data_IF_946731712496
#
_entry.id   IF_946731712496
#
_cell.length_a   1.000
_cell.length_b   1.000
_cell.length_c   1.000
_cell.angle_alpha   90.00
_cell.angle_beta   90.00
_cell.angle_gamma   90.00
#
_symmetry.space_group_name_H-M   'P 1'
#
loop_
_entity.id
_entity.type
_entity.pdbx_description
1 polymer ?
#
# COMPACT_ATOMS: atom_id res chain seq x y z
N UNK A 1 -12.66 -8.86 -13.12
CA UNK A 1 -14.25 -7.70 -12.87
C UNK A 1 -15.35 -7.73 -11.25
N UNK A 2 -15.66 -8.52 -11.31
CA UNK A 2 -16.53 -9.10 -9.96
C UNK A 2 -15.84 -8.79 -9.18
N UNK A 3 -14.96 -9.14 -8.51
CA UNK A 3 -13.68 -9.79 -7.70
C UNK A 3 -13.51 -8.24 -6.90
N UNK A 4 -12.49 -7.70 -8.73
CA UNK A 4 -12.34 -6.40 -7.94
C UNK A 4 -12.83 -5.12 -7.47
N UNK A 5 -14.70 -5.20 -8.30
CA UNK A 5 -15.74 -4.53 -7.60
C UNK A 5 -15.83 -4.88 -6.00
N UNK A 6 -16.08 -5.81 -5.97
CA UNK A 6 -16.24 -6.35 -4.30
C UNK A 6 -14.56 -6.07 -3.68
N UNK A 7 -13.87 -6.02 -4.30
CA UNK A 7 -12.98 -5.81 -3.30
C UNK A 7 -12.82 -4.10 -3.04
N UNK A 8 -12.78 -3.10 -3.95
CA UNK A 8 -13.02 -1.80 -3.89
C UNK A 8 -14.41 -1.42 -2.99
N UNK A 9 -15.40 -2.04 -2.86
CA UNK A 9 -16.58 -1.93 -2.52
C UNK A 9 -16.39 -2.12 -0.78
N UNK A 10 -15.81 -2.89 -0.71
CA UNK A 10 -15.13 -3.72 0.67
C UNK A 10 -14.11 -2.67 1.25
N UNK A 11 -13.43 -2.71 0.41
CA UNK A 11 -12.09 -1.05 1.32
C UNK A 11 -13.05 0.17 1.34
N UNK A 12 -13.93 0.52 0.10
CA UNK A 12 -14.46 1.88 0.52
C UNK A 12 -15.17 1.87 1.96
N UNK A 13 -16.19 0.84 1.93
CA UNK A 13 -16.83 0.66 3.57
C UNK A 13 -16.19 0.75 4.63
N UNK A 14 -14.89 -0.03 4.73
CA UNK A 14 -13.96 -0.12 5.88
C UNK A 14 -13.39 1.59 5.72
N UNK A 15 -12.96 1.89 4.90
CA UNK A 15 -12.54 3.55 4.71
C UNK A 15 -13.44 4.26 5.01
N UNK A 16 -14.77 4.70 5.11
CA UNK A 16 -15.56 5.41 5.54
C UNK A 16 -16.19 4.94 7.20
N UNK A 17 -16.18 3.67 7.04
CA UNK A 17 -16.19 3.48 8.72
C UNK A 17 -15.15 3.92 9.77
N UNK A 18 -13.55 4.43 9.09
CA UNK A 18 -12.22 4.90 9.86
C UNK A 18 -12.54 5.89 10.19
N UNK A 19 -12.69 6.39 8.40
CA UNK A 19 -13.29 8.37 8.86
C UNK A 19 -14.59 8.71 9.77
N UNK A 20 -15.23 8.07 9.97
CA UNK A 20 -16.16 8.15 10.89
C UNK A 20 -15.78 8.37 11.98
N UNK A 21 -14.66 6.72 12.57
CA UNK A 21 -14.41 6.98 14.02
C UNK A 21 -13.45 8.03 14.45
N UNK A 22 -12.70 8.11 13.42
CA UNK A 22 -11.84 9.46 13.56
C UNK A 22 -12.43 11.02 13.88
N UNK A 23 -13.54 10.62 12.93
CA UNK A 23 -14.49 12.37 13.13
C UNK A 23 -15.26 12.54 14.27
N UNK A 24 -15.01 11.15 15.00
CA UNK A 24 -15.79 11.16 16.51
C UNK A 24 -14.62 11.09 17.00
N UNK A 25 -12.87 11.38 17.47
CA UNK A 25 -12.38 11.39 18.23
C UNK A 25 -11.09 10.33 18.60
N UNK A 26 -11.67 9.00 17.73
CA UNK A 26 -10.65 7.98 18.27
C UNK A 26 -8.93 8.06 17.53
N UNK A 27 -8.25 7.73 18.26
CA UNK A 27 -6.52 8.28 18.29
C UNK A 27 -6.21 7.20 17.95
N UNK A 28 -6.00 5.79 17.82
CA UNK A 28 -6.03 4.63 18.16
C UNK A 28 -6.62 3.45 16.90
N UNK A 29 -5.68 2.20 16.60
CA UNK A 29 -6.09 1.23 15.99
C UNK A 29 -6.91 0.48 16.61
N UNK A 30 -8.23 -0.20 16.00
CA UNK A 30 -8.96 -1.00 16.49
C UNK A 30 -9.81 -0.58 17.92
N UNK A 31 -9.57 0.47 17.82
CA UNK A 31 -10.47 1.63 19.18
C UNK A 31 -11.74 2.04 18.34
N UNK A 32 -12.94 1.99 19.69
CA UNK A 32 -14.30 2.60 19.58
C UNK A 32 -14.54 3.58 19.84
N UNK A 33 -15.27 4.34 19.31
CA UNK A 33 -15.72 5.97 19.72
C UNK A 33 -16.17 6.01 21.22
N UNK A 34 -15.85 7.12 21.64
CA UNK A 34 -16.33 7.37 23.39
C UNK A 34 -17.89 7.12 23.20
N UNK A 35 -18.72 6.71 24.07
CA UNK A 35 -20.03 6.16 24.02
C UNK A 35 -20.93 7.54 24.21
N UNK A 36 -21.79 7.24 22.96
CA UNK A 36 -22.70 8.53 22.85
C UNK A 36 -22.25 9.62 21.36
N UNK A 37 -20.98 9.52 21.28
CA UNK A 37 -20.21 10.15 19.92
C UNK A 37 -20.22 9.32 18.96
N UNK A 38 -21.35 10.15 17.63
CA UNK A 38 -21.70 9.30 16.58
C UNK A 38 -20.58 10.27 15.66
N UNK A 39 -19.61 9.33 15.03
CA UNK A 39 -18.34 10.16 13.78
C UNK A 39 -19.46 10.22 12.66
N UNK A 40 -18.29 11.13 11.91
CA UNK A 40 -18.87 11.47 10.10
C UNK A 40 -17.87 11.73 9.80
N UNK A 41 -17.65 10.90 8.61
CA UNK A 41 -16.54 10.66 7.69
C UNK A 41 -16.60 12.18 6.80
N UNK A 42 -17.64 12.90 6.65
CA UNK A 42 -17.61 13.86 5.66
C UNK A 42 -16.96 15.53 6.75
N UNK A 43 -17.32 15.02 8.05
CA UNK A 43 -16.98 16.40 9.34
C UNK A 43 -15.88 15.67 9.44
N UNK A 44 -14.35 14.71 9.41
CA UNK A 44 -13.49 14.71 9.67
C UNK A 44 -12.70 15.13 8.41
N UNK A 45 -13.53 14.73 7.41
CA UNK A 45 -12.28 15.11 6.37
C UNK A 45 -12.23 16.97 5.75
N UNK A 46 -13.41 17.87 6.13
CA UNK A 46 -13.83 19.01 6.46
C UNK A 46 -12.82 19.21 7.44
N UNK A 47 -12.56 18.51 8.75
CA UNK A 47 -12.51 19.42 9.65
C UNK A 47 -10.74 19.25 9.58
N UNK A 48 -10.26 17.84 9.03
CA UNK A 48 -8.55 17.60 8.58
C UNK A 48 -7.81 18.18 7.66
N UNK A 49 -8.66 19.20 6.92
CA UNK A 49 -8.52 19.69 5.43
C UNK A 49 -8.34 21.20 6.19
N UNK A 50 -9.08 21.65 6.92
CA UNK A 50 -9.30 22.76 7.91
C UNK A 50 -8.11 22.87 8.48
N UNK A 51 -7.46 21.93 9.52
CA UNK A 51 -6.31 21.73 9.71
C UNK A 51 -4.85 21.79 9.07
N UNK A 52 -5.02 21.38 8.17
CA UNK A 52 -4.09 20.99 6.92
C UNK A 52 -3.43 22.64 6.26
N UNK A 53 -4.77 23.33 6.07
CA UNK A 53 -4.64 24.80 5.79
C UNK A 53 -4.58 25.47 6.55
N UNK A 54 -5.10 25.36 7.87
CA UNK A 54 -4.53 26.64 9.05
C UNK A 54 -3.45 26.96 8.80
N UNK A 55 -3.00 27.88 9.55
CA UNK A 55 -1.31 28.78 9.40
C UNK A 55 -1.21 28.24 11.01
N UNK A 56 0.18 28.05 10.67
CA UNK A 56 0.83 27.58 11.97
C UNK A 56 1.39 29.04 12.55
N UNK A 57 0.94 28.77 14.04
CA UNK A 57 1.44 29.53 15.28
C UNK A 57 2.75 29.20 15.00
N UNK A 58 3.40 28.37 14.99
CA UNK A 58 4.74 27.78 15.58
C UNK A 58 5.21 27.21 14.01
N UNK A 59 6.62 27.41 13.87
CA UNK A 59 7.62 26.41 12.89
C UNK A 59 6.94 25.44 11.49
N UNK A 60 5.68 26.12 11.01
CA UNK A 60 5.49 24.87 10.10
C UNK A 60 6.33 24.66 9.18
N UNK A 61 6.72 23.46 8.21
CA UNK A 61 7.63 23.16 7.55
C UNK A 61 6.23 23.38 5.99
N UNK A 62 6.60 23.87 5.10
CA UNK A 62 5.70 23.66 3.96
C UNK A 62 5.01 22.33 3.47
N UNK A 63 3.93 22.66 2.93
CA UNK A 63 3.19 21.08 2.95
C UNK A 63 4.23 20.87 1.80
N UNK A 64 4.54 21.32 0.45
CA UNK A 64 5.27 20.39 -0.07
C UNK A 64 6.22 19.98 0.38
N UNK A 65 6.98 20.49 0.92
CA UNK A 65 8.38 19.58 1.62
C UNK A 65 7.76 18.62 2.72
N UNK A 66 6.77 18.55 3.23
CA UNK A 66 6.35 17.70 4.59
C UNK A 66 6.00 16.49 3.33
N UNK A 67 5.42 16.55 2.53
CA UNK A 67 4.89 15.72 1.34
C UNK A 67 5.91 14.83 0.66
N UNK A 68 6.77 15.78 0.37
CA UNK A 68 7.80 15.29 -0.35
C UNK A 68 9.00 14.48 0.57
N UNK A 69 9.58 15.07 1.42
CA UNK A 69 10.64 14.73 2.77
C UNK A 69 9.95 13.76 3.38
N UNK A 70 8.52 14.34 4.00
CA UNK A 70 8.46 13.49 5.23
C UNK A 70 7.65 11.96 4.77
N UNK A 71 6.68 12.28 4.02
CA UNK A 71 6.17 11.12 3.22
C UNK A 71 6.74 9.98 2.65
N UNK A 72 7.01 11.16 1.23
CA UNK A 72 7.96 9.57 -0.06
C UNK A 72 9.13 9.88 0.32
N UNK A 73 10.03 10.64 0.70
CA UNK A 73 11.11 9.75 1.03
C UNK A 73 11.36 9.64 2.51
N UNK A 74 10.51 9.63 3.39
CA UNK A 74 10.25 8.87 5.00
C UNK A 74 11.61 9.81 5.64
N UNK A 75 11.78 10.92 5.57
CA UNK A 75 13.01 11.80 6.39
C UNK A 75 12.80 11.43 7.60
N UNK A 76 11.73 11.34 8.24
CA UNK A 76 11.46 11.18 9.83
C UNK A 76 12.06 9.75 10.29
N UNK A 77 11.65 8.98 9.77
CA UNK A 77 12.36 7.32 9.89
C UNK A 77 14.19 7.28 9.49
N UNK A 78 14.61 8.17 8.12
CA UNK A 78 15.87 8.08 7.66
C UNK A 78 16.67 9.14 9.16
N UNK A 79 15.74 9.82 9.81
CA UNK A 79 16.61 10.79 11.12
C UNK A 79 16.74 9.58 12.32
N UNK A 80 16.32 8.42 12.05
CA UNK A 80 16.05 8.08 13.52
C UNK A 80 16.66 6.71 13.40
N UNK A 81 16.56 6.16 12.20
CA UNK A 81 17.79 5.05 12.10
C UNK A 81 17.82 4.54 10.74
N UNK A 82 18.78 4.71 9.74
CA UNK A 82 19.29 4.33 8.24
C UNK A 82 18.76 3.48 7.79
N UNK A 83 18.88 1.81 8.25
CA UNK A 83 18.88 0.77 8.50
C UNK A 83 17.25 0.58 8.18
N UNK A 84 16.66 0.96 9.05
CA UNK A 84 15.26 0.89 9.56
C UNK A 84 14.19 1.78 8.23
N UNK A 85 14.83 2.75 7.57
CA UNK A 85 14.59 3.90 6.61
C UNK A 85 15.04 2.85 5.73
N UNK A 86 15.88 2.26 4.99
CA UNK A 86 16.22 1.74 4.15
C UNK A 86 15.57 0.76 3.57
N UNK A 87 14.70 -0.34 4.87
CA UNK A 87 14.45 -1.11 4.59
C UNK A 87 12.81 -0.88 4.27
N UNK A 88 12.12 0.44 5.08
CA UNK A 88 10.87 0.74 4.96
C UNK A 88 10.18 1.32 3.68
N UNK A 89 11.83 2.51 2.99
CA UNK A 89 11.44 3.14 1.82
C UNK A 89 11.71 1.70 0.76
N UNK A 90 12.56 1.11 0.61
CA UNK A 90 12.34 -0.29 -0.50
C UNK A 90 10.94 -0.97 -0.29
N UNK A 91 10.67 -1.39 0.81
CA UNK A 91 8.83 -1.98 0.73
C UNK A 91 8.28 -0.51 0.11
N UNK A 92 8.16 0.72 0.88
CA UNK A 92 6.83 2.00 0.35
C UNK A 92 7.29 1.85 -1.30
N UNK A 93 8.60 2.44 -1.93
CA UNK A 93 8.78 2.28 -3.20
C UNK A 93 8.27 1.24 -4.12
N UNK A 94 8.66 0.01 -3.60
CA UNK A 94 8.45 -1.47 -4.49
C UNK A 94 6.52 -1.07 -4.34
N UNK A 95 6.34 -1.39 -3.60
CA UNK A 95 4.99 -1.41 -3.15
C UNK A 95 3.56 -0.35 -4.04
N UNK A 96 4.32 0.80 -3.71
CA UNK A 96 3.18 1.90 -3.96
C UNK A 96 3.31 1.59 -5.66
N UNK A 97 4.84 2.02 -6.16
CA UNK A 97 4.93 1.61 -7.61
C UNK A 97 4.44 0.34 -8.20
N UNK A 98 4.54 -1.00 -7.75
CA UNK A 98 3.58 -1.79 -8.08
C UNK A 98 1.73 -1.64 -8.16
N UNK A 99 1.27 -1.13 -7.14
CA UNK A 99 0.13 -0.51 -6.73
C UNK A 99 -0.66 0.16 -7.63
N UNK A 100 0.55 1.21 -8.19
CA UNK A 100 0.39 2.35 -9.39
C UNK A 100 0.23 1.70 -10.66
N UNK A 101 1.44 1.12 -10.87
CA UNK A 101 1.33 0.18 -12.42
C UNK A 101 0.66 -0.60 -12.31
N UNK A 102 -0.51 -1.23 -11.39
CA UNK A 102 -1.44 -2.52 -11.35
C UNK A 102 -2.69 -1.49 -12.03
N UNK A 103 -2.41 -0.26 -11.16
CA UNK A 103 -3.81 0.61 -11.15
C UNK A 103 -4.08 1.11 -12.25
N UNK A 104 -2.55 1.41 -13.43
CA UNK A 104 -2.83 2.01 -14.59
C UNK A 104 -2.66 1.16 -15.57
N UNK A 105 -2.47 -0.16 -15.80
CA UNK A 105 -3.08 -1.40 -16.62
C UNK A 105 -4.38 -1.88 -16.07
N UNK A 106 -4.98 -1.90 -14.65
CA UNK A 106 -6.40 -1.94 -14.94
C UNK A 106 -7.34 -0.65 -15.30
N UNK A 107 -6.72 0.25 -15.78
CA UNK A 107 -7.55 1.54 -15.82
C UNK A 107 -7.30 1.21 -17.50
N UNK A 108 -6.26 0.81 -17.93
CA UNK A 108 -6.61 0.92 -19.82
C UNK A 108 -6.96 -0.26 -19.73
N UNK A 109 -7.33 -1.54 -19.68
CA UNK A 109 -8.18 -2.38 -19.75
C UNK A 109 -9.78 -2.48 -19.60
N UNK A 110 -9.95 -1.01 -18.61
CA UNK A 110 -11.44 -0.81 -18.29
C UNK A 110 -11.55 0.00 -19.47
N UNK A 111 -10.83 1.08 -20.01
CA UNK A 111 -10.70 2.36 -21.14
C UNK A 111 -11.41 0.94 -22.42
N UNK A 112 -10.39 0.55 -22.97
CA UNK A 112 -10.80 0.03 -23.88
C UNK A 112 -12.43 -1.38 -23.62
N UNK A 113 -12.58 -2.03 -22.19
CA UNK A 113 -14.57 -2.50 -22.45
C UNK A 113 -14.95 -1.51 -22.21
N UNK A 114 -14.74 -0.49 -21.99
CA UNK A 114 -16.00 0.64 -22.59
C UNK A 114 -16.01 1.46 -23.67
N UNK A 115 -15.18 1.02 -24.53
CA UNK A 115 -15.29 0.84 -25.75
C UNK A 115 -14.36 2.35 -26.77
N UNK A 116 -13.52 3.00 -25.68
CA UNK A 116 -12.47 3.97 -25.90
C UNK A 116 -11.52 3.27 -26.50
N UNK A 117 -11.12 3.91 -27.61
CA UNK A 117 -9.87 3.55 -27.88
C UNK A 117 -8.45 4.29 -27.59
N UNK A 118 -7.82 3.73 -27.62
CA UNK A 118 -6.48 4.17 -27.39
C UNK A 118 -5.11 3.95 -27.96
N UNK A 119 -4.04 4.84 -28.30
CA UNK A 119 -2.55 4.91 -28.92
C UNK A 119 -2.35 3.67 -29.08
N UNK A 120 -2.42 2.62 -28.22
CA UNK A 120 -1.75 1.42 -27.57
C UNK A 120 -2.57 0.60 -27.23
N UNK A 121 -2.36 -1.02 -27.84
CA UNK A 121 -3.00 -1.81 -27.22
C UNK A 121 -2.79 -2.01 -25.88
N UNK A 122 -4.09 -2.93 -24.59
CA UNK A 122 -3.79 -3.47 -23.52
C UNK A 122 -2.38 -4.28 -23.75
N UNK A 123 -2.34 -5.32 -24.70
CA UNK A 123 -1.35 -6.01 -24.73
C UNK A 123 -0.01 -5.34 -25.26
N UNK A 124 0.14 -4.41 -25.44
CA UNK A 124 1.21 -3.46 -25.87
C UNK A 124 1.71 -2.68 -24.60
N UNK A 125 0.55 -2.03 -23.95
CA UNK A 125 0.98 -1.12 -22.56
C UNK A 125 1.20 -1.93 -21.31
N UNK A 126 0.74 -3.88 -21.32
CA UNK A 126 1.52 -4.29 -20.26
C UNK A 126 2.87 -5.21 -20.41
N UNK A 127 3.26 -4.34 -21.85
CA UNK A 127 4.84 -4.88 -22.55
C UNK A 127 5.51 -3.95 -21.53
N UNK A 128 5.09 -2.19 -22.14
CA UNK A 128 5.48 -1.21 -21.55
C UNK A 128 5.84 -1.44 -19.93
N UNK A 129 4.99 -1.88 -19.45
CA UNK A 129 5.21 -2.10 -18.17
C UNK A 129 6.43 -3.14 -17.16
N UNK A 130 5.87 -4.29 -18.33
CA UNK A 130 7.10 -5.67 -17.79
C UNK A 130 8.26 -5.24 -16.88
N UNK A 131 8.76 -4.29 -17.65
CA UNK A 131 10.33 -3.76 -17.30
C UNK A 131 10.53 -3.26 -15.73
N UNK A 132 9.45 -2.11 -15.42
CA UNK A 132 8.99 -1.44 -13.79
C UNK A 132 8.58 -2.39 -13.01
N UNK A 133 7.68 -3.05 -13.63
CA UNK A 133 7.35 -4.14 -12.49
C UNK A 133 8.21 -5.37 -12.41
N UNK A 134 9.08 -5.31 -13.00
CA UNK A 134 10.04 -6.44 -12.56
C UNK A 134 11.16 -5.89 -11.69
N UNK A 135 11.45 -4.53 -11.88
CA UNK A 135 12.47 -3.59 -10.97
C UNK A 135 11.78 -3.14 -9.84
N UNK A 136 10.32 -2.51 -9.66
CA UNK A 136 9.92 -2.35 -8.17
C UNK A 136 9.24 -3.73 -7.65
N UNK A 137 9.26 -4.87 -8.16
CA UNK A 137 9.31 -5.97 -7.46
C UNK A 137 10.33 -6.35 -7.40
N UNK A 138 11.74 -6.36 -7.49
CA UNK A 138 12.80 -6.81 -6.74
C UNK A 138 13.34 -5.86 -5.34
N UNK A 139 12.86 -4.34 -5.78
CA UNK A 139 12.84 -3.79 -4.57
C UNK A 139 12.22 -3.75 -3.75
N UNK A 140 10.77 -4.25 -3.90
CA UNK A 140 9.75 -4.80 -3.07
C UNK A 140 10.35 -5.74 -2.22
N UNK A 141 10.49 -6.90 -3.00
CA UNK A 141 11.39 -8.15 -2.42
C UNK A 141 12.33 -7.87 -1.51
N UNK A 142 13.16 -7.31 -1.63
CA UNK A 142 14.50 -6.88 -1.06
C UNK A 142 13.86 -6.29 0.50
N UNK A 143 13.26 -5.45 0.35
CA UNK A 143 12.65 -4.81 1.87
C UNK A 143 12.09 -5.87 2.54
N UNK A 144 11.10 -6.53 1.79
CA UNK A 144 10.47 -7.61 2.97
C UNK A 144 11.18 -8.45 3.64
N UNK A 145 12.55 -9.12 2.23
CA UNK A 145 13.60 -10.21 3.12
C UNK A 145 14.27 -8.77 4.27
N UNK A 146 14.45 -8.16 4.49
CA UNK A 146 15.15 -7.41 5.49
C UNK A 146 14.33 -7.34 6.15
N UNK A 147 13.05 -7.12 6.18
CA UNK A 147 11.70 -7.08 7.05
C UNK A 147 11.64 -8.66 7.96
N UNK A 148 11.58 -8.86 7.11
CA UNK A 148 11.76 -10.97 7.79
C UNK A 148 12.80 -11.10 8.39
N UNK A 149 13.83 -10.65 8.02
CA UNK A 149 15.53 -11.08 8.76
C UNK A 149 15.69 -10.27 9.80
N UNK A 150 15.22 -9.19 9.64
CA UNK A 150 15.66 -8.15 10.86
C UNK A 150 14.66 -8.56 12.28
N UNK A 151 13.38 -9.56 11.72
CA UNK A 151 11.97 -9.50 13.00
C UNK A 151 12.62 -11.25 13.31
N UNK A 152 13.43 -12.19 12.61
CA UNK A 152 13.89 -13.19 12.85
C UNK A 152 15.54 -13.22 13.73
N UNK A 153 15.51 -12.80 13.43
CA UNK A 153 17.14 -12.52 13.69
C UNK A 153 17.55 -10.85 15.04
N UNK A 154 16.71 -10.08 15.22
CA UNK A 154 17.43 -8.50 15.57
C UNK A 154 16.50 -9.27 17.30
N UNK A 155 16.90 -9.23 18.18
CA UNK A 155 16.14 -10.15 19.94
C UNK A 155 15.16 -8.68 19.84
N UNK A 156 15.56 -7.66 20.30
CA UNK A 156 14.37 -5.97 20.30
C UNK A 156 13.48 -6.01 20.01
N UNK A 157 13.24 -6.23 17.95
CA UNK A 157 12.35 -6.20 16.81
C UNK A 157 11.44 -7.50 17.25
N UNK A 158 11.95 -8.41 17.27
CA UNK A 158 11.45 -9.68 17.82
C UNK A 158 10.65 -10.10 18.97
N UNK A 159 10.91 -9.05 19.81
CA UNK A 159 10.22 -9.14 21.54
C UNK A 159 9.44 -8.36 20.99
N UNK A 160 9.34 -7.13 20.45
CA UNK A 160 8.46 -6.02 20.05
C UNK A 160 7.59 -6.16 18.97
N UNK A 161 7.25 -7.66 18.38
CA UNK A 161 6.35 -8.13 16.78
C UNK A 161 5.49 -8.67 17.82
N UNK A 162 4.29 -8.62 17.40
CA UNK A 162 2.83 -9.09 17.45
C UNK A 162 2.53 -9.97 16.08
N UNK A 163 1.41 -10.87 16.34
CA UNK A 163 1.14 -11.54 15.48
C UNK A 163 0.29 -10.97 13.90
N UNK A 164 -0.34 -9.89 14.15
CA UNK A 164 -0.37 -9.02 12.95
C UNK A 164 0.65 -8.49 12.52
N UNK A 165 1.58 -7.84 13.32
CA UNK A 165 2.82 -7.80 12.05
C UNK A 165 3.56 -9.12 10.98
N UNK A 166 3.64 -10.00 11.65
CA UNK A 166 3.61 -11.10 10.81
C UNK A 166 2.58 -11.78 9.77
N UNK A 167 1.40 -11.12 10.32
CA UNK A 167 0.41 -11.39 9.25
C UNK A 167 0.50 -10.75 8.23
N UNK A 168 0.87 -9.20 8.25
CA UNK A 168 0.90 -8.39 7.27
C UNK A 168 2.26 -8.83 6.74
N UNK A 169 2.82 -8.80 7.09
CA UNK A 169 4.59 -9.41 6.74
C UNK A 169 4.58 -10.45 5.67
N UNK A 170 4.06 -11.51 6.22
CA UNK A 170 3.73 -12.71 5.13
C UNK A 170 2.81 -12.10 4.19
N UNK A 171 1.52 -11.84 4.41
CA UNK A 171 0.89 -11.55 3.14
C UNK A 171 1.62 -11.00 1.80
N UNK A 172 2.55 -9.63 2.39
CA UNK A 172 3.15 -9.10 1.27
C UNK A 172 4.24 -9.83 0.43
N UNK A 173 4.78 -10.50 1.54
CA UNK A 173 5.78 -11.67 1.03
C UNK A 173 5.41 -12.79 0.23
N UNK A 174 4.51 -13.11 0.26
CA UNK A 174 3.09 -14.29 -0.24
C UNK A 174 2.52 -13.49 -1.77
N UNK A 175 2.27 -12.73 -1.95
CA UNK A 175 2.19 -11.47 -2.79
C UNK A 175 3.24 -10.88 -3.67
N UNK A 176 3.83 -10.75 -2.99
CA UNK A 176 5.49 -10.69 -4.01
C UNK A 176 5.68 -11.79 -4.79
N UNK A 177 5.99 -12.86 -3.96
CA UNK A 177 6.16 -14.09 -4.85
C UNK A 177 5.52 -14.61 -5.44
N UNK A 178 4.37 -14.90 -5.50
CA UNK A 178 2.73 -15.34 -6.19
C UNK A 178 3.22 -13.79 -7.46
N UNK A 179 3.29 -12.75 -7.49
CA UNK A 179 3.77 -12.31 -8.75
C UNK A 179 4.79 -12.17 -9.60
N UNK A 180 5.93 -12.69 -8.67
CA UNK A 180 7.30 -13.05 -9.73
C UNK A 180 6.81 -14.41 -10.15
N UNK A 181 6.38 -15.48 -9.25
CA UNK A 181 6.10 -17.06 -9.74
C UNK A 181 5.19 -17.03 -11.23
N UNK A 182 4.33 -15.62 -11.25
CA UNK A 182 2.92 -15.29 -12.61
C UNK A 182 3.88 -15.13 -13.48
N UNK A 183 4.38 -13.42 -13.70
CA UNK A 183 5.35 -13.57 -13.99
C UNK A 183 6.15 -14.43 -14.98
N UNK A 184 7.04 -15.41 -13.65
CA UNK A 184 8.01 -16.29 -14.52
C UNK A 184 7.34 -17.46 -15.41
N UNK A 185 6.30 -17.79 -14.90
CA UNK A 185 5.75 -18.92 -15.73
C UNK A 185 5.66 -18.64 -17.11
N UNK A 186 4.58 -16.82 -17.27
CA UNK A 186 4.44 -16.26 -18.30
C UNK A 186 5.77 -16.27 -19.42
N UNK A 187 6.75 -16.09 -18.71
CA UNK A 187 7.64 -15.47 -19.52
C UNK A 187 9.24 -16.28 -19.82
N UNK A 188 9.12 -17.26 -18.59
CA UNK A 188 10.09 -18.43 -18.69
C UNK A 188 11.56 -17.64 -17.84
N UNK A 189 11.53 -16.76 -17.61
CA UNK A 189 12.54 -15.70 -17.21
C UNK A 189 13.51 -16.30 -16.19
N UNK A 190 13.14 -15.96 -14.63
CA UNK A 190 13.55 -16.99 -13.13
C UNK A 190 12.62 -17.45 -12.14
N UNK A 191 11.57 -16.92 -12.26
CA UNK A 191 10.64 -17.24 -11.56
C UNK A 191 9.30 -18.49 -12.47
N UNK A 192 10.37 -18.77 -13.47
CA UNK A 192 9.37 -19.99 -13.57
C UNK A 192 9.41 -21.43 -13.50
N UNK A 193 10.33 -21.37 -12.75
CA UNK A 193 10.67 -22.97 -12.53
C UNK A 193 10.47 -24.40 -13.53
N UNK A 194 10.66 -24.02 -14.59
CA UNK A 194 10.51 -25.35 -15.35
C UNK A 194 8.70 -25.33 -15.49
N UNK A 195 7.67 -24.81 -14.94
CA UNK A 195 6.20 -24.90 -14.94
C UNK A 195 5.99 -24.97 -16.77
N UNK A 196 4.67 -25.38 -16.81
CA UNK A 196 4.23 -25.03 -17.91
C UNK A 196 3.64 -24.10 -18.06
N UNK A 197 3.89 -23.22 -19.57
CA UNK A 197 3.12 -21.95 -19.96
C UNK A 197 1.64 -21.79 -19.55
N UNK A 198 1.21 -23.32 -19.63
CA UNK A 198 -0.56 -23.20 -19.56
C UNK A 198 -0.85 -23.38 -17.79
N UNK A 199 -0.22 -22.90 -17.30
CA UNK A 199 -0.31 -22.59 -15.88
C UNK A 199 0.03 -21.22 -15.50
N UNK A 200 0.14 -20.19 -16.52
CA UNK A 200 0.37 -18.62 -15.78
C UNK A 200 -0.72 -17.91 -15.78
N UNK A 201 -2.08 -18.07 -16.54
CA UNK A 201 -3.20 -17.67 -16.33
C UNK A 201 -3.99 -18.11 -14.91
N UNK A 202 -4.39 -19.23 -14.59
CA UNK A 202 -4.46 -19.74 -13.05
C UNK A 202 -3.31 -19.19 -11.94
N UNK A 203 -1.99 -18.99 -12.61
CA UNK A 203 -1.21 -18.42 -11.44
C UNK A 203 -1.71 -16.98 -10.98
N UNK A 204 -1.26 -16.14 -12.46
CA UNK A 204 -1.46 -14.67 -12.13
C UNK A 204 -3.40 -14.68 -12.14
N UNK A 205 -4.19 -15.50 -12.19
CA UNK A 205 -5.66 -15.25 -11.27
C UNK A 205 -5.11 -15.07 -9.89
N UNK A 206 -4.78 -16.28 -9.31
CA UNK A 206 -4.16 -16.37 -7.89
C UNK A 206 -3.39 -14.69 -7.04
N UNK A 207 -2.85 -14.77 -8.27
CA UNK A 207 -1.71 -13.34 -7.49
C UNK A 207 -2.89 -12.28 -7.48
N UNK A 208 -3.72 -12.42 -8.45
CA UNK A 208 -4.66 -10.70 -9.33
C UNK A 208 -5.84 -11.18 -7.37
N UNK A 209 -5.91 -12.04 -7.15
CA UNK A 209 -7.32 -12.31 -6.17
C UNK A 209 -6.80 -11.57 -5.00
N UNK A 210 -5.45 -12.53 -4.39
CA UNK A 210 -5.11 -12.57 -3.19
C UNK A 210 -4.02 -10.86 -2.96
N UNK A 211 -4.25 -10.02 -4.40
CA UNK A 211 -3.72 -8.99 -4.22
C UNK A 211 -4.87 -7.86 -3.90
N UNK A 212 -5.72 -7.98 -4.56
CA UNK A 212 -7.07 -7.27 -4.66
C UNK A 212 -7.13 -7.37 -2.96
N UNK A 213 -7.78 -8.59 -2.47
CA UNK A 213 -8.21 -8.98 -1.31
C UNK A 213 -6.92 -8.24 0.04
N UNK A 214 -6.02 -8.82 0.11
CA UNK A 214 -5.00 -8.48 1.23
C UNK A 214 -4.24 -7.19 0.70
N UNK A 215 -4.22 -6.64 -0.43
CA UNK A 215 -3.58 -5.24 -0.04
C UNK A 215 -4.63 -4.11 -0.41
N UNK A 216 -5.59 -4.32 -0.93
CA UNK A 216 -6.72 -3.43 -1.15
C UNK A 216 -7.83 -3.34 -0.11
N UNK A 217 -8.57 -4.82 -0.22
CA UNK A 217 -10.07 -4.72 0.93
C UNK A 217 -9.67 -4.75 2.24
N UNK A 218 -8.57 -5.46 2.79
CA UNK A 218 -8.09 -5.33 4.10
C UNK A 218 -7.40 -4.26 4.92
N UNK A 219 -6.84 -3.59 3.98
CA UNK A 219 -6.22 -2.26 4.56
C UNK A 219 -7.16 -1.29 5.87
N UNK A 220 -8.23 -1.32 5.32
CA UNK A 220 -9.37 -0.81 6.37
C UNK A 220 -9.31 -1.49 7.71
N UNK A 221 -9.03 -2.79 7.82
CA UNK A 221 -9.37 -3.79 8.99
C UNK A 221 -8.22 -3.99 9.74
N UNK A 222 -7.30 -3.64 9.41
CA UNK A 222 -6.05 -4.12 9.81
C UNK A 222 -4.69 -3.05 10.32
N UNK A 223 -3.66 -3.41 10.24
CA UNK A 223 -2.34 -2.66 10.66
C UNK A 223 -2.13 -1.88 9.08
N UNK A 224 -1.98 -2.20 8.59
CA UNK A 224 -2.08 -1.67 6.84
C UNK A 224 -2.78 -0.31 6.54
N UNK A 225 -3.51 0.14 7.31
CA UNK A 225 -3.83 1.61 7.30
C UNK A 225 -3.13 2.16 7.46
N UNK A 226 -2.45 2.52 8.13
CA UNK A 226 -0.79 3.35 8.38
C UNK A 226 -0.31 3.83 6.82
N UNK A 227 -0.88 2.78 5.79
CA UNK A 227 -0.21 3.75 4.67
C UNK A 227 -0.95 4.59 4.26
N UNK A 228 -2.15 4.51 4.86
CA UNK A 228 -3.60 5.91 4.77
C UNK A 228 -3.07 7.24 5.65
N UNK A 229 -3.76 6.58 7.71
CA UNK A 229 -3.75 7.18 8.33
C UNK A 229 -2.47 8.03 8.71
N UNK A 230 -0.93 7.47 8.62
CA UNK A 230 0.56 8.27 9.13
C UNK A 230 0.62 9.21 7.54
N UNK A 231 0.42 9.09 6.79
CA UNK A 231 0.46 10.72 5.65
C UNK A 231 -0.69 12.09 5.92
N UNK A 232 -2.00 11.12 6.51
CA UNK A 232 -2.99 12.24 7.26
C UNK A 232 -2.56 12.81 8.26
N UNK A 233 -1.94 12.25 9.16
CA UNK A 233 -1.66 12.47 10.19
C UNK A 233 -0.16 13.58 10.18
N UNK A 234 0.85 13.15 9.63
CA UNK A 234 1.88 14.14 9.04
C UNK A 234 1.60 15.33 8.62
N UNK A 235 0.65 15.15 7.71
CA UNK A 235 0.05 16.62 6.95
C UNK A 235 -0.97 17.32 7.93
N UNK A 236 -1.52 16.81 8.58
CA UNK A 236 -1.90 17.66 9.56
C UNK A 236 -1.59 18.61 10.96
N UNK A 237 -0.48 17.60 11.25
CA UNK A 237 0.51 18.64 12.10
C UNK A 237 1.62 19.10 11.58
N UNK A 238 1.49 19.15 10.06
CA UNK A 238 2.98 20.08 9.41
C UNK A 238 4.41 19.67 9.22
N UNK A 239 4.66 18.33 9.93
CA UNK A 239 6.04 17.89 9.69
C UNK A 239 6.76 18.13 11.12
N UNK A 240 5.47 18.29 12.31
CA UNK A 240 5.83 18.21 13.48
C UNK A 240 5.88 16.69 14.23
N UNK A 241 6.43 16.27 14.76
CA UNK A 241 6.59 15.03 15.64
C UNK A 241 5.81 15.10 17.07
#
# INVERSE_FOLDING_TARGET
MILSAIAVVIFLYGMIGNFQKWGAGVTGYALEPPTGKKGSAIRFLKTWWAQVRAESHHHGKPILEVLILDIFFQRRILKRSPIRWFMHFTIFAGWMSLFALSGLMFAVEMTEKIGIELPFTPAEFREMLSLPNYIFGYILLIGVMIAVVRRLFVSEVREASIMYDWVLLGGVFIVTISGFIADGIRTGIIWGFGLDPVTAPPAALFHSVISLLFCIAYIPYSKYIHVIATPLAILANKGGE
#
